data_IF_896300243603
#
_entry.id   IF_896300243603
#
_cell.length_a   1.000
_cell.length_b   1.000
_cell.length_c   1.000
_cell.angle_alpha   90.00
_cell.angle_beta   90.00
_cell.angle_gamma   90.00
#
_symmetry.space_group_name_H-M   'P 1'
#
loop_
_entity.id
_entity.type
_entity.pdbx_description
1 polymer ?
#
# COMPACT_ATOMS: atom_id res chain seq x y z
N UNK A 1 -22.82 16.05 34.07
CA UNK A 1 -21.91 16.56 33.01
C UNK A 1 -21.71 15.67 31.96
N UNK A 2 -22.51 15.55 31.06
CA UNK A 2 -22.41 14.18 30.30
C UNK A 2 -21.18 14.85 28.57
N UNK A 3 -20.11 13.48 28.74
CA UNK A 3 -19.25 13.70 27.76
C UNK A 3 -19.73 13.02 26.89
N UNK A 4 -19.97 14.45 25.36
CA UNK A 4 -20.11 14.33 24.49
C UNK A 4 -18.93 13.34 23.91
N UNK A 5 -19.51 12.42 23.38
CA UNK A 5 -18.83 11.77 22.38
C UNK A 5 -18.57 11.67 21.41
N UNK A 6 -17.37 12.89 21.08
CA UNK A 6 -17.37 13.41 19.89
C UNK A 6 -16.69 12.03 18.91
N UNK A 7 -17.37 12.29 17.86
CA UNK A 7 -17.37 11.54 16.80
C UNK A 7 -15.67 11.34 15.96
N UNK A 8 -15.20 10.57 15.86
CA UNK A 8 -13.77 11.13 15.90
C UNK A 8 -13.64 11.38 14.27
N UNK A 9 -12.66 12.56 13.82
CA UNK A 9 -12.83 13.43 12.79
C UNK A 9 -12.98 12.80 11.82
N UNK A 10 -12.14 11.38 11.06
CA UNK A 10 -11.86 10.94 10.29
C UNK A 10 -13.08 10.07 9.76
N UNK A 11 -14.05 9.56 10.55
CA UNK A 11 -15.29 9.00 10.04
C UNK A 11 -16.20 10.18 9.40
N UNK A 12 -16.24 11.17 8.54
CA UNK A 12 -16.87 12.04 8.44
C UNK A 12 -16.17 12.41 6.89
N UNK A 13 -14.66 12.05 6.35
CA UNK A 13 -14.06 12.20 5.32
C UNK A 13 -14.14 10.92 4.11
N UNK A 14 -14.04 11.33 3.39
CA UNK A 14 -13.96 10.33 2.51
C UNK A 14 -12.70 9.52 2.18
N UNK A 15 -12.10 8.17 3.06
CA UNK A 15 -11.02 7.52 3.12
C UNK A 15 -10.94 6.97 1.51
N UNK A 16 -9.64 6.59 1.33
CA UNK A 16 -8.76 5.59 -0.01
C UNK A 16 -8.12 4.81 0.75
N UNK A 17 -8.35 3.42 1.32
CA UNK A 17 -7.42 2.84 1.88
C UNK A 17 -6.46 2.15 0.72
N UNK A 18 -5.27 3.03 1.02
CA UNK A 18 -4.34 2.82 -0.54
C UNK A 18 -3.50 1.23 0.14
N UNK A 19 -3.90 0.73 0.93
CA UNK A 19 -2.75 -0.60 1.36
C UNK A 19 -4.13 -1.87 2.06
N UNK A 20 -4.31 -3.01 1.73
CA UNK A 20 -5.70 -3.95 2.42
C UNK A 20 -4.92 -4.75 1.75
N UNK A 21 -5.42 -6.25 2.23
CA UNK A 21 -5.17 -7.04 1.35
C UNK A 21 -6.68 -8.19 1.23
N UNK A 22 -6.96 -8.90 0.63
CA UNK A 22 -7.63 -9.89 0.30
C UNK A 22 -7.21 -11.24 0.81
N UNK A 23 -8.13 -12.36 1.43
CA UNK A 23 -7.24 -13.42 1.20
C UNK A 23 -8.49 -14.65 1.50
N UNK A 24 -8.78 -15.19 0.57
CA UNK A 24 -9.88 -16.02 0.25
C UNK A 24 -9.84 -16.94 0.01
N UNK A 25 -10.45 -18.30 0.57
CA UNK A 25 -9.45 -19.52 0.47
C UNK A 25 -10.13 -20.42 -0.53
N UNK A 26 -11.01 -19.90 -1.66
CA UNK A 26 -11.73 -20.27 -2.70
C UNK A 26 -10.17 -20.01 -3.93
N UNK A 27 -9.12 -19.24 -3.80
CA UNK A 27 -8.08 -18.95 -4.62
C UNK A 27 -6.79 -19.58 -4.16
N UNK A 28 -6.04 -19.82 -4.52
CA UNK A 28 -4.41 -20.15 -4.45
C UNK A 28 -3.64 -19.35 -3.35
N UNK A 29 -3.31 -20.27 -1.96
CA UNK A 29 -2.32 -19.48 -1.15
C UNK A 29 -1.40 -20.64 -0.78
N UNK A 30 -0.47 -19.87 -0.85
CA UNK A 30 0.72 -20.72 -0.11
C UNK A 30 1.47 -20.37 1.23
N UNK A 31 2.23 -20.78 1.62
CA UNK A 31 2.63 -20.91 2.71
C UNK A 31 4.14 -20.34 2.14
N UNK A 32 4.22 -19.26 3.22
CA UNK A 32 5.44 -18.63 2.88
C UNK A 32 7.00 -18.17 4.54
N UNK A 33 7.60 -18.82 4.80
CA UNK A 33 8.38 -18.91 6.08
C UNK A 33 7.45 -19.51 7.01
N UNK A 34 7.14 -20.80 7.03
CA UNK A 34 5.64 -21.27 8.04
C UNK A 34 4.52 -20.42 8.28
N UNK A 35 4.24 -19.62 7.56
CA UNK A 35 3.31 -19.02 7.92
C UNK A 35 1.91 -19.08 6.59
N UNK A 36 1.10 -19.48 6.74
CA UNK A 36 -0.62 -19.27 5.84
C UNK A 36 -1.64 -18.54 6.99
N UNK A 37 -1.86 -17.05 5.91
CA UNK A 37 -2.87 -16.49 6.66
C UNK A 37 -4.35 -16.86 6.57
N UNK A 38 -4.82 -16.46 7.98
CA UNK A 38 -6.36 -16.33 8.15
C UNK A 38 -6.94 -16.08 7.04
N UNK A 39 -8.62 -16.39 6.39
CA UNK A 39 -8.92 -15.67 5.98
C UNK A 39 -9.22 -14.42 6.03
N UNK A 40 -9.30 -13.70 5.24
CA UNK A 40 -9.89 -12.20 5.17
C UNK A 40 -10.22 -11.99 3.78
N UNK A 41 -11.97 -12.15 3.86
CA UNK A 41 -12.67 -11.94 2.26
C UNK A 41 -12.96 -10.36 2.35
N UNK A 42 -13.74 -9.99 1.03
CA UNK A 42 -14.11 -8.59 0.74
C UNK A 42 -15.56 -8.28 1.90
N UNK A 43 -15.77 -9.41 2.24
CA UNK A 43 -17.26 -9.04 2.60
C UNK A 43 -16.80 -8.73 4.26
N UNK A 44 -15.90 -9.51 4.86
CA UNK A 44 -15.17 -9.11 6.13
C UNK A 44 -14.30 -7.75 6.39
N UNK A 45 -13.51 -7.44 4.75
CA UNK A 45 -13.05 -6.40 5.05
C UNK A 45 -14.01 -4.95 4.66
N UNK A 46 -15.31 -4.70 4.18
CA UNK A 46 -16.67 -3.98 4.43
C UNK A 46 -17.62 -4.14 5.80
N UNK A 47 -17.31 -5.10 6.26
CA UNK A 47 -17.67 -5.37 7.64
C UNK A 47 -16.90 -4.65 8.68
N UNK A 48 -15.68 -4.59 8.53
CA UNK A 48 -14.51 -3.92 9.73
C UNK A 48 -14.17 -2.80 8.86
N UNK A 49 -14.66 -2.32 8.01
CA UNK A 49 -14.32 -0.81 7.35
C UNK A 49 -15.48 0.10 6.96
N UNK A 50 -16.67 -0.36 7.51
CA UNK A 50 -18.22 -0.08 7.58
C UNK A 50 -18.25 1.28 8.18
N UNK A 51 -17.29 1.74 8.98
CA UNK A 51 -17.54 3.09 10.06
C UNK A 51 -16.53 4.12 9.61
N UNK A 52 -15.34 3.54 8.58
CA UNK A 52 -14.25 4.34 8.96
C UNK A 52 -14.50 5.33 6.88
N UNK A 53 -15.76 5.52 6.49
CA UNK A 53 -15.47 6.33 5.42
C UNK A 53 -14.80 5.76 4.17
N UNK A 54 -14.69 4.92 3.94
CA UNK A 54 -13.98 3.80 3.22
C UNK A 54 -14.62 4.03 0.82
N UNK A 55 -14.22 5.04 0.68
CA UNK A 55 -14.84 4.81 -0.83
C UNK A 55 -14.15 4.49 -1.40
N UNK A 56 -12.57 4.14 -1.66
CA UNK A 56 -12.24 3.25 -2.64
C UNK A 56 -10.62 2.77 -1.99
N UNK A 57 -10.05 2.09 -2.77
CA UNK A 57 -8.71 1.56 -2.21
C UNK A 57 -7.90 0.67 -3.21
N UNK A 58 -6.87 0.07 -2.63
CA UNK A 58 -5.93 -0.72 -3.04
C UNK A 58 -5.78 -2.02 -2.31
N UNK A 59 -6.03 -2.35 -3.22
CA UNK A 59 -5.85 -4.55 -3.14
C UNK A 59 -4.22 -4.91 -3.09
N UNK A 60 -3.63 -5.53 -2.23
CA UNK A 60 -2.24 -5.65 -2.29
C UNK A 60 -2.56 -6.64 -2.13
N UNK A 61 -1.20 -7.25 -3.05
CA UNK A 61 -1.16 -8.77 -2.92
C UNK A 61 -0.22 -9.25 -2.09
N UNK A 62 -0.01 -10.04 -0.85
CA UNK A 62 0.80 -10.33 -0.03
C UNK A 62 1.52 -11.66 -0.84
N UNK A 63 2.50 -12.07 0.24
CA UNK A 63 3.68 -13.25 -0.21
C UNK A 63 3.17 -14.69 -0.17
N UNK A 64 1.96 -14.67 0.46
CA UNK A 64 1.36 -16.34 -0.07
C UNK A 64 0.49 -16.27 -1.13
N UNK A 65 -0.05 -15.01 -1.83
CA UNK A 65 -0.59 -15.25 -3.60
C UNK A 65 0.17 -15.44 -4.48
N UNK A 66 1.83 -14.87 -4.25
CA UNK A 66 2.98 -15.46 -5.71
C UNK A 66 2.51 -14.40 -6.25
N UNK A 67 2.18 -15.49 -7.45
CA UNK A 67 1.80 -14.83 -8.89
C UNK A 67 0.43 -15.32 -9.15
N UNK A 68 -0.18 -15.28 -8.63
CA UNK A 68 -1.76 -15.99 -9.01
C UNK A 68 -2.87 -14.51 -8.71
N UNK A 69 -3.34 -13.78 -9.91
CA UNK A 69 -4.05 -12.90 -9.24
C UNK A 69 -5.58 -12.94 -9.80
N UNK A 70 -6.08 -14.10 -9.39
CA UNK A 70 -7.29 -14.46 -10.18
C UNK A 70 -7.99 -14.21 -8.67
N UNK A 71 -7.63 -13.91 -7.38
CA UNK A 71 -8.66 -13.75 -6.52
C UNK A 71 -8.64 -12.58 -6.14
N UNK A 72 -7.68 -11.34 -6.85
CA UNK A 72 -7.45 -9.86 -6.64
C UNK A 72 -8.67 -9.66 -7.69
N UNK A 73 -8.92 -10.16 -8.73
CA UNK A 73 -9.78 -9.45 -10.25
C UNK A 73 -11.25 -10.21 -9.53
N UNK A 74 -11.31 -11.18 -8.93
CA UNK A 74 -12.53 -11.38 -8.14
C UNK A 74 -12.94 -10.69 -7.25
N UNK A 75 -11.65 -10.16 -6.19
CA UNK A 75 -11.85 -8.92 -5.39
C UNK A 75 -12.28 -7.77 -6.04
N UNK A 76 -11.90 -7.26 -6.97
CA UNK A 76 -12.17 -5.85 -7.84
C UNK A 76 -13.32 -5.98 -8.04
N UNK A 77 -13.81 -6.98 -9.15
CA UNK A 77 -15.07 -7.33 -9.60
C UNK A 77 -15.79 -6.74 -8.23
N UNK A 78 -16.22 -7.75 -7.28
CA UNK A 78 -16.68 -7.30 -6.42
C UNK A 78 -16.66 -6.22 -5.72
N UNK A 79 -15.36 -5.79 -4.70
CA UNK A 79 -15.39 -3.91 -4.43
C UNK A 79 -16.30 -3.28 -5.19
N UNK A 80 -16.24 -2.69 -6.96
CA UNK A 80 -16.59 -2.04 -7.74
C UNK A 80 -15.97 -1.04 -8.18
N UNK A 81 -15.94 -0.14 -8.29
CA UNK A 81 -15.38 1.28 -8.62
C UNK A 81 -15.52 2.08 -7.48
N UNK A 82 -14.03 2.52 -7.54
CA UNK A 82 -13.07 2.99 -6.61
C UNK A 82 -12.39 2.47 -6.21
N UNK A 83 -12.23 0.70 -6.27
CA UNK A 83 -10.81 0.11 -5.47
C UNK A 83 -9.92 -0.36 -7.01
N UNK A 84 -8.60 -0.71 -6.68
CA UNK A 84 -7.52 -0.68 -7.74
C UNK A 84 -7.18 -2.08 -6.88
N UNK A 85 -6.20 -2.59 -7.84
CA UNK A 85 -5.05 -3.75 -7.71
C UNK A 85 -3.80 -3.28 -7.58
N UNK A 86 -2.88 -3.94 -6.93
CA UNK A 86 -0.88 -3.72 -7.18
C UNK A 86 -0.79 -5.19 -6.39
N UNK A 87 -0.42 -5.99 -7.83
CA UNK A 87 0.14 -7.21 -7.75
C UNK A 87 1.53 -7.81 -8.09
N UNK A 88 1.86 -9.09 -7.64
CA UNK A 88 2.95 -9.75 -7.92
C UNK A 88 2.90 -10.18 -9.14
N UNK A 89 3.82 -10.06 -9.98
CA UNK A 89 4.18 -10.96 -11.17
C UNK A 89 5.22 -11.41 -11.79
N UNK A 90 5.64 -12.35 -12.42
CA UNK A 90 6.79 -12.57 -12.99
C UNK A 90 7.65 -11.86 -13.73
N UNK A 91 8.92 -11.57 -14.09
CA UNK A 91 9.74 -10.77 -14.46
C UNK A 91 9.26 -11.32 -15.88
N UNK A 92 9.00 -12.39 -16.61
CA UNK A 92 8.98 -12.45 -18.03
C UNK A 92 7.21 -12.04 -18.22
N UNK A 93 6.55 -12.11 -17.57
CA UNK A 93 5.36 -12.26 -17.92
C UNK A 93 4.55 -11.07 -19.27
N UNK A 94 3.93 -12.03 -20.61
CA UNK A 94 3.73 -10.91 -21.74
C UNK A 94 2.91 -9.23 -21.46
N UNK A 95 3.19 -8.93 -22.45
CA UNK A 95 2.84 -7.38 -22.47
C UNK A 95 1.46 -7.52 -22.64
N UNK A 96 0.53 -8.55 -23.36
CA UNK A 96 -0.96 -8.90 -23.22
C UNK A 96 -1.54 -8.83 -21.78
N UNK A 97 -0.69 -9.63 -20.83
CA UNK A 97 -1.09 -9.39 -19.64
C UNK A 97 -0.75 -8.51 -18.75
N UNK A 98 0.02 -7.89 -18.83
CA UNK A 98 -0.23 -6.36 -18.30
C UNK A 98 -1.41 -5.53 -18.80
N UNK A 99 -1.60 -5.91 -20.05
CA UNK A 99 -2.77 -4.87 -20.65
C UNK A 99 -4.24 -5.55 -19.68
N UNK A 100 -4.20 -6.13 -19.73
CA UNK A 100 -5.26 -7.28 -19.59
C UNK A 100 -5.27 -7.01 -17.87
N UNK A 101 -4.45 -6.93 -17.13
CA UNK A 101 -4.75 -7.03 -16.00
C UNK A 101 -5.14 -5.48 -15.42
N UNK A 102 -4.13 -4.26 -16.46
CA UNK A 102 -4.88 -3.08 -16.35
C UNK A 102 -5.97 -2.60 -16.68
N UNK A 103 -6.68 -3.24 -17.17
CA UNK A 103 -7.87 -3.29 -18.11
C UNK A 103 -8.71 -3.98 -17.18
N UNK A 104 -8.46 -4.53 -16.12
CA UNK A 104 -9.71 -5.12 -14.82
C UNK A 104 -8.90 -4.45 -13.72
N UNK A 105 -8.14 -3.23 -13.94
CA UNK A 105 -8.20 -1.92 -12.52
C UNK A 105 -7.01 -2.31 -11.61
N UNK A 106 -5.98 -2.89 -12.09
CA UNK A 106 -5.05 -3.12 -11.67
C UNK A 106 -3.78 -1.82 -12.12
N UNK A 107 -3.31 -1.18 -11.11
CA UNK A 107 -2.41 -0.17 -11.31
C UNK A 107 -0.77 0.16 -11.02
N UNK A 108 -0.63 -1.40 -10.19
CA UNK A 108 0.49 -1.32 -9.52
C UNK A 108 1.40 -3.13 -9.69
N UNK A 109 3.02 -3.22 -9.71
CA UNK A 109 3.41 -3.87 -10.02
C UNK A 109 4.20 -3.86 -8.50
N UNK A 110 4.07 -4.86 -7.75
CA UNK A 110 4.98 -5.11 -6.28
C UNK A 110 5.64 -5.50 -5.84
N UNK A 111 6.95 -5.09 -5.68
CA UNK A 111 8.22 -6.05 -4.82
C UNK A 111 8.38 -6.31 -3.62
N UNK A 112 7.98 -7.30 -3.22
CA UNK A 112 8.08 -7.60 -1.82
C UNK A 112 9.76 -8.01 -1.82
N UNK A 113 10.25 -7.58 -0.84
CA UNK A 113 11.74 -7.67 -0.43
C UNK A 113 12.14 -8.21 0.62
N UNK A 114 11.17 -7.81 1.62
CA UNK A 114 10.93 -8.45 3.23
C UNK A 114 10.53 -9.42 2.83
N UNK A 115 9.58 -10.32 2.17
CA UNK A 115 8.66 -11.50 2.66
C UNK A 115 8.98 -12.46 1.22
N UNK A 116 9.23 -11.78 0.13
CA UNK A 116 9.36 -12.61 -0.98
C UNK A 116 8.28 -13.11 -2.01
N UNK A 117 7.83 -13.67 -2.66
CA UNK A 117 6.68 -14.01 -3.33
C UNK A 117 6.46 -13.38 -4.82
N UNK A 118 7.49 -11.96 -4.87
CA UNK A 118 7.21 -11.77 -6.50
C UNK A 118 9.08 -11.46 -7.15
N UNK A 119 8.65 -11.08 -8.83
CA UNK A 119 10.10 -11.03 -8.85
C UNK A 119 11.53 -10.74 -8.29
N UNK A 120 11.80 -11.21 -8.48
CA UNK A 120 13.39 -11.00 -8.07
C UNK A 120 14.28 -9.51 -8.01
N UNK A 121 15.03 -9.14 -7.47
CA UNK A 121 15.49 -7.53 -7.52
C UNK A 121 15.93 -6.66 -8.50
N UNK A 122 16.86 -8.35 -9.09
CA UNK A 122 17.40 -8.23 -10.12
C UNK A 122 16.33 -7.41 -11.78
N UNK A 123 15.42 -7.88 -11.60
CA UNK A 123 14.74 -7.62 -12.48
C UNK A 123 13.31 -6.10 -12.18
N UNK A 124 13.95 -5.58 -11.08
CA UNK A 124 13.16 -4.06 -10.52
C UNK A 124 13.16 -3.10 -11.82
N UNK A 125 13.98 -3.03 -12.08
CA UNK A 125 14.05 -2.15 -13.20
C UNK A 125 13.72 -2.02 -15.06
N UNK A 126 13.93 -2.94 -15.20
CA UNK A 126 13.56 -3.83 -16.51
C UNK A 126 11.94 -3.99 -16.54
N UNK A 127 11.47 -4.85 -15.09
CA UNK A 127 10.18 -4.89 -15.22
C UNK A 127 9.10 -3.65 -14.28
N UNK A 128 10.04 -2.96 -14.10
CA UNK A 128 8.82 -1.51 -13.32
C UNK A 128 8.86 -0.41 -14.55
N UNK A 129 9.69 -0.48 -15.55
CA UNK A 129 9.73 0.26 -16.40
C UNK A 129 8.44 -0.35 -17.66
N UNK A 130 8.72 -1.44 -18.05
CA UNK A 130 7.91 -2.06 -18.82
C UNK A 130 6.67 -2.28 -18.66
N UNK A 131 6.24 -2.57 -17.26
CA UNK A 131 5.13 -2.12 -16.55
C UNK A 131 4.24 -0.65 -16.94
N UNK A 132 5.24 0.16 -16.69
CA UNK A 132 4.87 1.38 -16.85
C UNK A 132 4.52 1.88 -17.90
N UNK A 133 5.41 1.49 -18.86
CA UNK A 133 5.40 1.85 -20.50
C UNK A 133 4.28 0.67 -21.11
N UNK A 134 3.77 -0.20 -20.28
CA UNK A 134 2.88 -1.36 -21.20
C UNK A 134 1.38 -0.71 -20.62
N UNK A 135 1.49 -0.25 -19.47
CA UNK A 135 -0.09 -0.67 -18.77
C UNK A 135 0.02 0.73 -17.93
N UNK A 136 0.40 1.54 -17.92
CA UNK A 136 1.18 2.80 -16.69
C UNK A 136 1.00 1.95 -15.56
N UNK A 137 1.20 0.89 -15.49
CA UNK A 137 1.81 0.33 -13.39
C UNK A 137 2.41 0.91 -13.01
N UNK A 138 2.22 1.98 -11.91
CA UNK A 138 3.06 1.95 -10.65
C UNK A 138 4.15 0.70 -9.80
N UNK A 139 4.85 1.00 -9.43
CA UNK A 139 6.13 0.28 -8.51
C UNK A 139 6.05 0.48 -7.32
N UNK A 140 5.60 -0.41 -6.71
CA UNK A 140 5.37 -0.79 -5.08
C UNK A 140 6.29 -1.82 -4.07
N UNK A 141 6.82 -1.44 -3.18
CA UNK A 141 8.10 -1.36 -2.83
C UNK A 141 7.66 -1.69 -1.21
N UNK A 142 7.75 -3.06 -0.67
CA UNK A 142 7.97 -3.44 0.86
C UNK A 142 9.39 -3.89 0.94
N UNK A 143 9.85 -2.66 1.10
CA UNK A 143 11.27 -2.67 1.62
C UNK A 143 11.90 -2.03 2.86
N UNK A 144 12.59 -2.30 3.62
CA UNK A 144 13.04 -1.85 5.05
C UNK A 144 14.50 -0.11 4.18
N UNK A 145 13.94 0.50 4.98
CA UNK A 145 14.10 2.20 4.60
C UNK A 145 15.69 1.87 4.79
N UNK A 146 16.36 0.88 5.23
CA UNK A 146 17.76 0.90 5.53
C UNK A 146 18.69 0.59 4.47
N UNK A 147 17.79 -0.27 3.75
CA UNK A 147 18.32 -1.09 2.38
C UNK A 147 18.27 -0.03 1.24
N UNK A 148 17.35 1.43 1.35
CA UNK A 148 17.32 2.24 0.17
C UNK A 148 18.53 2.55 -0.29
N UNK A 149 19.76 2.99 0.30
CA UNK A 149 20.99 3.51 -0.38
C UNK A 149 21.56 2.59 -1.49
N UNK A 150 21.54 1.18 -1.59
CA UNK A 150 21.71 0.40 -2.47
C UNK A 150 20.59 0.26 -3.73
N UNK A 151 19.64 1.14 -3.66
CA UNK A 151 18.57 1.40 -4.32
C UNK A 151 18.18 2.44 -5.07
N UNK A 152 18.52 3.65 -4.37
CA UNK A 152 18.17 5.13 -4.38
C UNK A 152 18.43 5.50 -5.75
N UNK A 153 19.61 5.47 -6.81
CA UNK A 153 19.86 5.54 -8.09
C UNK A 153 18.70 5.07 -9.18
N UNK A 154 17.99 4.00 -8.46
CA UNK A 154 17.11 2.89 -9.22
C UNK A 154 16.27 3.42 -8.84
N UNK A 155 15.60 3.61 -7.97
CA UNK A 155 14.15 3.94 -7.50
C UNK A 155 13.77 5.38 -7.83
N UNK A 156 14.66 6.63 -7.91
CA UNK A 156 14.73 8.00 -8.80
C UNK A 156 14.61 8.06 -9.69
N UNK A 157 15.06 6.76 -10.96
CA UNK A 157 14.96 6.41 -12.00
C UNK A 157 13.84 6.46 -12.57
N UNK A 158 12.69 5.60 -11.71
CA UNK A 158 11.55 4.74 -12.27
C UNK A 158 10.56 5.67 -12.15
N UNK A 159 9.55 5.70 -13.24
CA UNK A 159 8.62 6.48 -13.46
C UNK A 159 7.62 7.05 -12.78
N UNK A 160 7.23 5.81 -11.42
CA UNK A 160 6.09 6.18 -10.18
C UNK A 160 6.97 5.22 -8.96
N UNK A 161 7.18 5.45 -7.90
CA UNK A 161 7.39 4.54 -7.05
C UNK A 161 6.50 4.73 -5.63
N UNK A 162 6.08 3.58 -4.81
CA UNK A 162 5.74 3.76 -3.89
C UNK A 162 6.27 2.93 -2.62
N UNK A 163 6.52 3.58 -1.24
CA UNK A 163 7.34 2.60 -0.52
C UNK A 163 6.17 2.16 0.95
N UNK A 164 6.06 1.04 1.08
CA UNK A 164 5.39 0.58 1.81
C UNK A 164 5.84 0.48 3.81
N UNK A 165 4.57 1.33 3.95
CA UNK A 165 5.00 0.97 5.94
C UNK A 165 5.62 2.08 6.61
N UNK A 166 5.85 3.62 5.48
CA UNK A 166 6.48 4.28 6.39
C UNK A 166 8.16 3.73 6.30
N UNK A 167 8.64 2.92 5.24
CA UNK A 167 10.27 2.36 5.30
C UNK A 167 10.61 1.33 6.42
N UNK A 168 9.23 1.46 7.18
CA UNK A 168 9.92 0.05 8.46
C UNK A 168 11.01 0.98 9.95
N UNK A 169 11.74 1.17 9.53
CA UNK A 169 12.87 1.41 10.62
C UNK A 169 13.39 3.18 10.47
N UNK A 170 13.30 3.52 11.94
CA UNK A 170 13.91 4.88 12.05
C UNK A 170 15.10 5.25 10.99
N UNK A 171 16.16 4.59 11.54
CA UNK A 171 17.72 4.49 10.77
C UNK A 171 17.30 5.04 9.67
N UNK A 172 16.74 4.04 8.73
CA UNK A 172 16.32 4.57 6.89
C UNK A 172 15.86 5.92 6.67
N UNK A 173 14.80 6.68 7.40
CA UNK A 173 14.64 8.05 7.54
C UNK A 173 14.66 8.95 6.68
N UNK A 174 16.18 9.01 6.94
CA UNK A 174 17.10 9.89 6.10
C UNK A 174 17.00 9.69 4.33
N UNK A 175 17.26 8.30 4.61
CA UNK A 175 17.33 7.50 2.82
C UNK A 175 15.95 7.76 2.38
N UNK A 176 14.64 7.56 3.04
CA UNK A 176 12.99 7.45 2.60
C UNK A 176 13.06 9.19 2.43
N UNK A 177 13.37 10.03 3.17
CA UNK A 177 12.76 11.26 2.42
C UNK A 177 13.69 12.00 1.46
N UNK A 178 15.09 11.46 1.18
CA UNK A 178 15.77 11.54 0.33
C UNK A 178 14.96 11.38 -1.04
N UNK A 179 14.63 10.56 -1.43
CA UNK A 179 13.58 9.68 -2.34
C UNK A 179 12.33 10.48 -2.18
N UNK A 180 11.62 10.72 -1.27
CA UNK A 180 10.44 11.42 -1.45
C UNK A 180 10.38 12.73 -1.88
N UNK A 181 12.06 13.77 -1.47
CA UNK A 181 12.05 14.87 -2.57
C UNK A 181 12.56 14.90 -4.26
N UNK A 182 12.73 13.45 -4.28
CA UNK A 182 12.61 13.18 -5.78
C UNK A 182 11.06 12.24 -6.50
N UNK A 183 10.37 12.19 -5.74
CA UNK A 183 8.84 12.34 -6.01
C UNK A 183 8.42 10.82 -5.55
N UNK A 184 8.86 9.85 -4.93
CA UNK A 184 8.54 8.89 -4.37
C UNK A 184 7.89 8.68 -3.28
N UNK A 185 6.53 7.88 -3.47
CA UNK A 185 5.51 7.87 -2.57
C UNK A 185 5.86 7.57 -1.02
N UNK A 186 5.10 7.23 -0.21
CA UNK A 186 5.12 6.80 0.69
C UNK A 186 3.93 6.42 1.92
N UNK A 187 3.80 5.26 2.01
CA UNK A 187 2.42 4.90 2.52
C UNK A 187 2.23 4.83 4.25
N UNK A 188 1.65 5.46 4.74
CA UNK A 188 1.37 5.64 5.95
C UNK A 188 0.21 4.56 6.65
N UNK A 189 1.15 3.33 6.43
CA UNK A 189 0.44 1.83 7.11
C UNK A 189 0.95 0.94 7.61
N UNK A 190 0.10 -0.47 8.09
CA UNK A 190 0.86 -0.99 9.22
C UNK A 190 1.66 -0.61 9.77
N UNK A 191 1.19 0.10 11.05
CA UNK A 191 1.81 0.46 12.60
C UNK A 191 2.18 -0.11 13.08
N UNK A 192 1.47 -1.50 13.47
CA UNK A 192 2.19 -2.26 13.87
C UNK A 192 3.28 -3.37 13.57
N UNK A 193 3.85 -3.08 12.03
CA UNK A 193 5.31 -3.72 12.23
C UNK A 193 5.99 -2.31 12.21
N UNK A 194 6.13 -1.36 12.42
CA UNK A 194 7.35 -0.72 11.86
C UNK A 194 8.19 -0.50 13.37
N UNK A 195 9.59 0.16 13.50
CA UNK A 195 10.56 0.59 14.55
C UNK A 195 10.54 2.11 14.44
N UNK A 196 9.58 2.88 14.45
CA UNK A 196 9.74 4.43 14.52
C UNK A 196 8.85 5.20 15.05
N UNK A 197 9.11 5.96 15.28
CA UNK A 197 7.69 7.16 15.85
C UNK A 197 7.09 7.39 14.31
N UNK A 198 5.91 6.89 14.17
CA UNK A 198 4.58 7.17 13.49
C UNK A 198 4.25 8.40 12.67
N UNK A 199 4.01 9.22 14.20
CA UNK A 199 3.67 10.30 14.04
C UNK A 199 4.79 11.51 13.66
N UNK A 200 5.81 11.37 14.01
CA UNK A 200 7.22 12.03 14.02
C UNK A 200 7.28 12.07 11.88
N UNK A 201 7.84 10.50 11.77
CA UNK A 201 7.48 10.29 10.29
C UNK A 201 6.68 10.41 9.23
N UNK A 202 4.88 10.86 10.06
CA UNK A 202 4.27 11.36 8.95
C UNK A 202 4.56 13.15 8.92
N UNK A 203 5.05 13.69 9.56
CA UNK A 203 5.30 15.08 9.83
C UNK A 203 6.31 15.49 8.56
N UNK A 204 7.48 14.50 8.81
CA UNK A 204 8.96 14.49 8.11
C UNK A 204 8.49 14.34 7.15
N UNK A 205 7.74 13.58 6.49
CA UNK A 205 7.08 12.95 4.83
C UNK A 205 6.42 14.43 4.12
N UNK A 206 5.48 14.86 5.20
CA UNK A 206 4.98 15.92 4.81
C UNK A 206 5.30 17.18 4.37
N UNK A 207 6.60 17.11 5.59
CA UNK A 207 7.68 18.27 5.33
C UNK A 207 8.23 18.33 4.18
N UNK A 208 8.37 17.25 3.46
CA UNK A 208 9.33 17.13 2.52
C UNK A 208 8.39 17.42 1.01
N UNK A 209 7.28 16.76 0.88
CA UNK A 209 6.40 17.07 0.27
C UNK A 209 5.03 16.44 0.76
N UNK A 210 4.22 17.26 0.90
CA UNK A 210 2.77 17.00 0.89
C UNK A 210 2.13 16.21 0.14
N UNK A 211 2.47 16.07 -1.15
CA UNK A 211 1.68 15.13 -2.26
C UNK A 211 1.84 13.63 -1.79
N UNK A 212 3.33 13.42 -1.28
CA UNK A 212 3.96 11.81 -0.90
C UNK A 212 3.04 11.03 -0.40
N UNK A 213 2.76 11.79 1.07
CA UNK A 213 2.10 10.34 1.99
C UNK A 213 0.55 10.09 1.57
N UNK A 214 0.43 8.79 1.69
CA UNK A 214 -1.02 8.18 1.42
C UNK A 214 -1.08 7.45 2.58
N UNK A 215 -2.25 7.08 3.24
CA UNK A 215 -3.02 6.18 4.40
C UNK A 215 -3.61 4.67 3.91
N UNK A 216 -3.53 3.65 4.58
CA UNK A 216 -4.32 2.73 4.57
C UNK A 216 -4.18 1.99 5.73
N UNK A 217 -5.10 0.69 6.14
CA UNK A 217 -5.30 0.45 7.10
C UNK A 217 -4.36 -1.22 7.33
N UNK A 218 -3.74 -1.57 6.24
CA UNK A 218 -2.83 -2.59 6.58
C UNK A 218 -3.81 -3.95 6.67
N UNK A 219 -4.86 -4.09 6.25
CA UNK A 219 -5.95 -5.25 7.05
C UNK A 219 -5.74 -6.63 5.99
N UNK A 220 -5.49 -7.60 6.55
CA UNK A 220 -6.33 -7.86 8.18
C UNK A 220 -4.70 -7.73 9.36
N UNK A 221 -3.35 -7.05 8.51
CA UNK A 221 -2.35 -7.09 9.72
C UNK A 221 -1.51 -8.30 9.37
N UNK A 222 -1.76 -9.07 8.42
CA UNK A 222 -1.12 -10.59 8.53
C UNK A 222 0.78 -10.05 8.91
N UNK A 223 1.01 -11.34 9.91
CA UNK A 223 2.39 -10.84 10.56
C UNK A 223 2.82 -9.48 11.07
N UNK A 224 2.00 -8.59 11.21
CA UNK A 224 1.86 -7.63 12.53
C UNK A 224 2.18 -7.57 14.02
N UNK A 225 2.98 -7.54 14.87
CA UNK A 225 3.03 -7.19 15.89
C UNK A 225 1.58 -6.81 16.78
N UNK A 226 0.99 -6.15 16.10
CA UNK A 226 -0.30 -5.62 16.44
C UNK A 226 -1.02 -5.46 15.00
N UNK A 227 -2.23 -5.60 15.13
CA UNK A 227 -3.61 -5.60 14.00
C UNK A 227 -3.32 -3.77 13.97
N UNK A 228 -4.47 -3.26 12.62
CA UNK A 228 -4.73 -1.69 12.57
C UNK A 228 -6.09 -1.63 13.31
N UNK A 229 -5.72 -0.64 14.19
CA UNK A 229 -7.16 0.26 15.44
C UNK A 229 -7.75 1.17 14.57
N UNK A 230 -8.51 1.53 14.88
CA UNK A 230 -9.06 3.03 14.62
C UNK A 230 -8.29 4.05 14.99
N UNK A 231 -7.82 4.03 16.24
CA UNK A 231 -6.88 4.89 16.41
C UNK A 231 -5.96 5.08 15.65
N UNK A 232 -5.67 4.50 14.93
CA UNK A 232 -4.08 4.81 13.97
C UNK A 232 -4.77 5.40 12.87
N UNK A 233 -5.79 5.73 12.51
CA UNK A 233 -6.62 6.90 11.95
C UNK A 233 -6.30 8.17 12.79
N UNK A 234 -6.78 8.59 14.53
CA UNK A 234 -6.36 9.73 14.87
C UNK A 234 -5.25 9.95 14.85
N UNK A 235 -4.09 8.89 14.99
CA UNK A 235 -2.73 9.16 14.76
C UNK A 235 -2.49 10.23 13.98
N UNK A 236 -3.05 9.71 12.77
CA UNK A 236 -2.45 10.31 11.11
C UNK A 236 -3.08 11.56 11.25
N UNK A 237 -4.55 11.63 11.76
CA UNK A 237 -5.31 12.98 11.89
C UNK A 237 -4.68 14.19 12.68
N UNK A 238 -4.35 13.64 13.80
CA UNK A 238 -2.94 14.71 14.52
C UNK A 238 -2.26 15.07 13.79
N UNK A 239 -1.16 13.82 13.00
CA UNK A 239 0.36 14.07 12.58
C UNK A 239 -0.05 15.28 11.27
N UNK A 240 -0.76 14.60 10.99
CA UNK A 240 -1.20 15.36 9.12
C UNK A 240 -2.03 16.54 9.19
N UNK A 241 -2.84 17.18 10.03
CA UNK A 241 -2.99 18.37 11.03
C UNK A 241 -3.85 19.18 9.15
N UNK A 242 -3.58 19.73 8.67
CA UNK A 242 -3.76 20.81 7.43
C UNK A 242 -4.07 19.89 6.10
N UNK A 243 -2.94 19.16 6.27
CA UNK A 243 -2.94 18.01 4.73
C UNK A 243 -3.77 16.90 5.21
N UNK A 244 -4.78 16.31 6.24
CA UNK A 244 -5.50 15.33 5.86
C UNK A 244 -6.13 14.80 5.16
N UNK A 245 -6.87 15.79 4.18
CA UNK A 245 -7.79 15.82 3.39
C UNK A 245 -7.11 14.48 2.33
N UNK A 246 -5.85 15.52 2.06
CA UNK A 246 -4.90 14.86 0.83
C UNK A 246 -4.53 13.69 1.32
N UNK A 247 -4.14 13.52 2.88
CA UNK A 247 -2.93 12.01 2.99
C UNK A 247 -4.40 11.08 2.96
N UNK A 248 -5.68 11.25 3.53
CA UNK A 248 -7.06 10.32 3.79
C UNK A 248 -7.22 10.20 2.14
N UNK A 249 -7.55 10.74 0.75
CA UNK A 249 -7.30 10.45 0.13
C UNK A 249 -7.04 11.31 -1.42
N UNK A 250 -6.97 12.14 -1.87
CA UNK A 250 -6.38 13.02 -3.16
C UNK A 250 -5.38 12.55 -3.19
N UNK A 251 -4.36 12.53 -2.49
CA UNK A 251 -2.91 12.30 -2.82
C UNK A 251 -2.84 10.30 -3.51
N UNK A 252 -3.86 9.40 -2.97
CA UNK A 252 -3.81 8.63 -2.77
C UNK A 252 -4.80 8.30 -4.78
N UNK A 253 -5.72 8.93 -4.58
CA UNK A 253 -6.52 9.14 -6.31
C UNK A 253 -5.86 9.78 -6.96
N UNK A 254 -5.21 10.59 -6.79
CA UNK A 254 -3.82 11.13 -8.24
C UNK A 254 -3.06 10.25 -7.86
N UNK A 255 -2.41 9.27 -7.13
CA UNK A 255 -1.20 8.40 -7.65
C UNK A 255 -2.16 7.51 -8.34
N UNK A 256 -2.88 6.25 -7.61
CA UNK A 256 -3.46 5.44 -9.06
C UNK A 256 -4.05 5.71 -9.78
N UNK A 257 -4.62 7.14 -10.56
CA UNK A 257 -5.18 7.46 -11.38
C UNK A 257 -6.74 7.30 -11.32
N UNK A 258 -7.51 7.32 -10.20
CA UNK A 258 -9.03 7.28 -10.08
C UNK A 258 -9.65 8.16 -10.89
#
# INVERSE_FOLDING_TARGET
MSTENETPVTHRRPFFDAHFHVIDSRFPLYENDGYTPEEFTVEQYRGRTAALGVTGGAVVSGSFQRFDQSYLLDALARLGTGFVGVTQIPHDVPDEELLRLAGHGVRGVRFNLRRGGSAALEHLDTLARRAHEVAGMHTELYVDARDLPELAATLAALPAVSIDHLGLHTDGLPHLLALVERGVRVKATGFGRVELDVADVIRAVLKADPAALMTGSDLPSTRARRPFADADLDLVAEAAGEHLDAVLYDNAAAFYRM
#
